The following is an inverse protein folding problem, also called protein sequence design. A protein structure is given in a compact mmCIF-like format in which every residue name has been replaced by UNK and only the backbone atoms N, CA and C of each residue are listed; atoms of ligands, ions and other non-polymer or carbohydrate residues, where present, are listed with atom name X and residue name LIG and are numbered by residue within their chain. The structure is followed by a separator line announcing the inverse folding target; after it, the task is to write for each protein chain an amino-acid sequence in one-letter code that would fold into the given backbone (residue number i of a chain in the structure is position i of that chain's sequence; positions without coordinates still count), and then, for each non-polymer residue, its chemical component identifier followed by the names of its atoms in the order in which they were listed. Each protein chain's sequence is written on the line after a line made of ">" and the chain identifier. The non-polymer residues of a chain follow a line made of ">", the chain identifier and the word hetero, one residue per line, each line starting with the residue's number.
data_IF_307620673443
#
_entry.id   IF_307620673443
#
_cell.length_a   1.000
_cell.length_b   1.000
_cell.length_c   1.000
_cell.angle_alpha   90.00
_cell.angle_beta   90.00
_cell.angle_gamma   90.00
#
_symmetry.space_group_name_H-M   'P 1'
#
loop_
_entity.id
_entity.type
_entity.pdbx_description
1 polymer ?
#
# COMPACT_ATOMS: atom_id res chain seq x y z
N UNK A 1 -14.27 3.54 8.08
CA UNK A 1 -14.14 2.21 8.34
C UNK A 1 -13.27 1.96 6.95
N UNK A 2 -14.06 1.71 5.76
CA UNK A 2 -13.63 2.07 4.40
C UNK A 2 -11.94 2.72 4.15
N UNK A 3 -12.17 3.77 5.01
CA UNK A 3 -10.84 4.79 4.46
C UNK A 3 -9.59 3.83 5.23
N UNK A 4 -9.47 2.83 6.50
CA UNK A 4 -8.53 2.46 7.02
C UNK A 4 -8.57 0.90 5.95
N UNK A 5 -9.51 0.66 5.70
CA UNK A 5 -9.05 -0.74 4.51
C UNK A 5 -8.58 -0.12 3.03
N UNK A 6 -8.59 0.79 2.94
CA UNK A 6 -8.27 1.27 1.58
C UNK A 6 -7.09 1.91 2.06
N UNK A 7 -6.45 2.20 3.36
CA UNK A 7 -5.53 2.53 3.69
C UNK A 7 -4.07 1.27 3.64
N UNK A 8 -5.28 0.07 4.77
CA UNK A 8 -4.42 -1.16 4.74
C UNK A 8 -3.92 -1.76 3.12
N UNK A 9 -5.03 -2.06 2.32
CA UNK A 9 -4.90 -2.33 1.35
C UNK A 9 -3.97 -1.79 0.31
N UNK A 10 -3.83 -0.52 0.52
CA UNK A 10 -2.69 0.27 -0.03
C UNK A 10 -1.26 -0.03 0.00
N UNK A 11 -1.29 -0.31 1.96
CA UNK A 11 0.48 -0.70 2.71
C UNK A 11 0.70 -1.97 1.91
N UNK A 12 -0.40 -3.12 1.30
CA UNK A 12 -0.25 -4.25 1.56
C UNK A 12 0.21 -4.49 -0.39
N UNK A 13 -0.12 -3.79 -1.26
CA UNK A 13 -0.21 -3.56 -2.73
C UNK A 13 0.40 -2.53 -3.04
N UNK A 14 0.41 -1.93 -2.88
CA UNK A 14 1.63 -0.53 -3.28
C UNK A 14 3.46 -1.13 -3.61
N UNK A 15 3.38 -1.89 -3.52
CA UNK A 15 4.87 -2.39 -3.73
C UNK A 15 5.65 -1.41 -4.93
N UNK A 16 6.54 -0.30 -4.51
CA UNK A 16 7.23 0.68 -5.22
C UNK A 16 8.76 0.84 -5.12
N UNK A 17 9.76 1.44 -5.95
CA UNK A 17 10.99 1.70 -5.55
C UNK A 17 10.90 3.53 -5.66
N UNK A 18 11.47 4.11 -5.04
CA UNK A 18 11.73 5.10 -4.95
C UNK A 18 13.17 5.95 -5.34
N UNK A 19 13.27 6.40 -6.46
CA UNK A 19 14.67 6.48 -7.04
C UNK A 19 14.95 8.17 -6.80
N UNK A 20 15.90 8.68 -6.88
CA UNK A 20 16.53 10.16 -6.66
C UNK A 20 17.89 9.64 -7.61
N UNK A 21 18.32 11.18 -8.76
CA UNK A 21 19.49 11.57 -9.02
C UNK A 21 19.81 12.42 -7.85
N UNK A 22 21.25 12.52 -7.46
CA UNK A 22 21.82 14.28 -6.88
C UNK A 22 22.09 14.77 -7.86
N UNK A 23 21.19 15.46 -8.05
CA UNK A 23 22.02 16.89 -8.97
C UNK A 23 22.49 17.79 -8.48
N UNK A 24 22.58 17.75 -7.25
CA UNK A 24 22.62 19.21 -6.44
C UNK A 24 23.82 20.02 -6.36
N UNK A 25 25.01 19.47 -7.63
CA UNK A 25 26.56 19.76 -7.88
C UNK A 25 27.53 19.57 -6.83
N UNK A 26 27.39 18.74 -5.71
CA UNK A 26 27.78 18.21 -4.74
C UNK A 26 27.59 16.90 -4.21
N UNK A 27 27.87 16.34 -2.86
CA UNK A 27 27.84 15.10 -2.32
C UNK A 27 26.74 15.47 -1.33
N UNK A 28 25.64 14.71 -1.28
CA UNK A 28 24.96 14.38 -0.21
C UNK A 28 24.94 14.22 1.00
N UNK A 29 24.98 14.40 2.03
CA UNK A 29 25.49 13.84 3.93
C UNK A 29 24.18 13.16 3.95
N UNK A 30 24.25 11.70 4.15
CA UNK A 30 22.83 10.50 4.92
C UNK A 30 23.00 10.82 6.41
N UNK A 31 21.66 11.35 6.67
CA UNK A 31 22.12 11.11 8.13
C UNK A 31 22.94 11.77 9.21
N UNK A 32 23.31 10.62 9.84
CA UNK A 32 24.11 11.01 11.16
C UNK A 32 25.38 9.96 10.67
N UNK A 33 25.22 9.02 9.63
CA UNK A 33 26.45 7.71 9.35
C UNK A 33 27.76 8.48 8.97
N UNK A 34 27.41 9.67 8.20
CA UNK A 34 28.86 10.24 7.36
C UNK A 34 28.76 9.49 5.58
N UNK A 35 27.98 9.10 6.03
CA UNK A 35 27.73 8.38 4.39
C UNK A 35 27.58 9.37 3.21
N UNK A 36 27.72 9.18 1.83
CA UNK A 36 26.87 10.28 0.96
C UNK A 36 26.36 9.39 -0.46
N UNK A 37 25.93 10.08 -0.74
CA UNK A 37 24.75 10.12 -2.11
C UNK A 37 25.89 11.42 -2.91
N UNK A 38 26.89 10.58 -4.04
CA UNK A 38 27.81 11.06 -4.51
C UNK A 38 27.25 12.09 -5.82
N UNK A 39 27.13 12.84 -6.07
CA UNK A 39 27.36 13.89 -7.29
C UNK A 39 27.39 12.98 -8.20
N UNK A 40 25.83 13.61 -9.16
CA UNK A 40 25.21 12.60 -9.95
C UNK A 40 25.15 10.62 -10.20
N UNK A 41 25.12 10.49 -8.89
CA UNK A 41 24.82 9.04 -8.15
C UNK A 41 23.19 9.27 -7.67
N UNK A 42 23.06 8.06 -7.40
CA UNK A 42 21.73 7.48 -7.20
C UNK A 42 21.28 6.77 -5.84
N UNK A 43 20.29 7.80 -5.36
CA UNK A 43 19.31 7.08 -3.85
C UNK A 43 18.34 6.27 -4.59
N UNK A 44 18.04 5.17 -3.76
CA UNK A 44 17.15 4.32 -4.35
C UNK A 44 16.74 3.59 -2.56
N UNK A 45 14.94 3.22 -2.71
CA UNK A 45 14.92 2.77 -1.66
C UNK A 45 13.61 2.18 -1.65
N UNK A 46 13.08 0.82 -1.34
CA UNK A 46 12.23 0.40 -1.52
C UNK A 46 10.65 0.97 -0.27
N UNK A 47 10.20 1.16 -0.92
CA UNK A 47 8.51 1.70 -0.32
C UNK A 47 8.17 0.31 0.89
N UNK A 48 8.09 -0.76 0.67
CA UNK A 48 7.55 -1.37 0.89
C UNK A 48 8.69 -2.01 2.17
N UNK A 49 9.47 -1.44 2.78
CA UNK A 49 10.52 -1.66 3.28
C UNK A 49 9.86 -1.58 4.91
N UNK A 50 9.52 -0.25 4.46
CA UNK A 50 8.61 0.15 5.67
C UNK A 50 7.57 -0.52 6.25
N UNK A 51 6.62 -0.93 4.71
CA UNK A 51 5.21 -1.23 5.04
C UNK A 51 5.48 -2.81 5.92
N UNK A 52 6.46 -3.34 5.52
CA UNK A 52 6.50 -4.49 5.71
C UNK A 52 7.47 -4.67 7.24
N UNK A 53 8.27 -3.93 7.76
CA UNK A 53 9.01 -3.58 9.14
C UNK A 53 8.19 -4.34 10.14
N UNK A 54 8.91 -5.23 10.67
CA UNK A 54 7.47 -6.25 11.65
C UNK A 54 7.76 -5.42 13.12
N UNK A 55 8.68 -4.67 13.20
CA UNK A 55 9.19 -3.52 14.23
C UNK A 55 7.89 -2.10 14.23
N UNK A 56 7.28 -1.94 13.38
CA UNK A 56 6.02 -0.86 12.97
C UNK A 56 4.83 -1.51 12.93
N UNK A 57 4.71 -2.74 11.72
CA UNK A 57 3.54 -3.51 11.36
C UNK A 57 3.74 -4.77 12.56
N UNK A 58 3.19 -5.41 13.08
CA UNK A 58 3.54 -6.86 14.08
C UNK A 58 2.68 -7.38 12.66
N UNK A 59 3.00 -9.16 12.52
CA UNK A 59 2.18 -9.35 11.60
C UNK A 59 2.26 -8.60 10.15
N UNK A 60 2.79 -8.43 9.85
CA UNK A 60 3.03 -7.37 8.26
C UNK A 60 2.44 -7.55 7.63
N UNK A 61 2.37 -8.74 6.84
CA UNK A 61 1.55 -9.47 5.92
C UNK A 61 -0.16 -9.78 5.88
N UNK A 62 -0.37 -9.50 7.31
CA UNK A 62 -1.49 -9.67 7.97
C UNK A 62 -2.61 -8.56 7.44
N UNK A 63 -3.47 -8.52 6.75
CA UNK A 63 -4.28 -7.58 6.55
C UNK A 63 -5.12 -6.87 7.96
N UNK A 64 -5.09 -5.77 7.80
CA UNK A 64 -5.83 -5.53 9.50
C UNK A 64 -5.83 -4.27 9.02
N UNK A 65 -7.21 -3.53 8.83
CA UNK A 65 -7.67 -1.88 8.81
C UNK A 65 -7.27 -1.74 10.22
N UNK A 66 -7.05 -2.15 11.55
CA UNK A 66 -7.35 -1.62 13.27
C UNK A 66 -6.36 -1.23 13.34
N UNK A 67 -5.20 -1.56 12.45
CA UNK A 67 -3.79 -0.67 12.83
C UNK A 67 -3.77 0.50 12.95
N UNK A 68 -4.62 1.42 12.32
CA UNK A 68 -4.32 2.70 12.25
C UNK A 68 -5.54 3.79 12.98
N UNK A 69 -6.55 2.69 14.31
CA UNK A 69 -6.96 3.16 14.80
C UNK A 69 -6.57 4.17 16.35
N UNK A 70 -6.85 4.85 16.91
CA UNK A 70 -6.30 5.73 17.56
C UNK A 70 -5.13 4.80 19.05
N UNK A 71 -5.97 3.84 19.38
CA UNK A 71 -5.14 3.02 20.65
C UNK A 71 -3.88 2.38 19.77
N UNK A 72 -3.72 2.13 18.58
CA UNK A 72 -2.64 1.17 17.67
C UNK A 72 -1.83 2.38 17.16
N UNK A 73 -2.55 3.20 16.23
CA UNK A 73 -1.84 4.20 15.06
C UNK A 73 -0.31 3.75 14.74
N UNK A 74 -0.42 2.56 14.05
CA UNK A 74 1.12 1.93 13.76
C UNK A 74 1.62 2.78 12.88
N UNK A 75 0.60 3.41 11.87
CA UNK A 75 1.69 4.59 10.93
C UNK A 75 1.76 5.49 11.62
N UNK A 76 1.95 5.81 12.79
CA UNK A 76 2.63 7.50 13.27
C UNK A 76 3.34 6.92 14.31
N UNK A 77 4.20 5.77 14.31
CA UNK A 77 4.82 5.59 14.92
C UNK A 77 6.37 5.56 14.73
N UNK A 78 6.69 5.47 13.72
CA UNK A 78 8.03 6.31 13.09
C UNK A 78 7.75 7.57 12.33
N UNK A 79 8.56 8.23 11.61
CA UNK A 79 8.27 9.13 10.60
C UNK A 79 8.48 8.36 9.32
N UNK A 80 7.27 8.63 8.21
CA UNK A 80 7.40 7.68 7.03
C UNK A 80 7.14 6.21 7.28
N UNK A 81 6.39 6.24 8.55
CA UNK A 81 6.13 4.60 8.55
C UNK A 81 5.10 3.82 7.70
N UNK A 82 4.40 5.07 7.00
CA UNK A 82 3.41 4.91 5.79
C UNK A 82 3.59 5.69 4.62
N UNK A 83 4.18 5.15 3.40
CA UNK A 83 4.45 5.41 2.47
C UNK A 83 3.88 5.56 0.98
N UNK A 84 2.55 4.52 1.19
CA UNK A 84 1.50 4.04 0.27
C UNK A 84 1.15 5.26 -1.21
N UNK A 85 1.31 6.50 -0.53
CA UNK A 85 0.79 7.73 -1.79
C UNK A 85 1.91 8.71 -1.77
N UNK A 86 3.34 8.01 -1.41
CA UNK A 86 5.14 9.17 -1.40
C UNK A 86 4.76 10.02 -0.05
N UNK A 87 5.65 10.58 0.14
CA UNK A 87 5.81 11.92 0.73
C UNK A 87 7.35 12.91 0.79
N UNK A 88 7.03 14.20 1.26
CA UNK A 88 8.04 15.00 1.14
C UNK A 88 8.21 15.91 -0.13
N UNK A 89 8.70 16.38 -1.02
CA UNK A 89 8.21 17.27 -1.73
C UNK A 89 7.58 16.74 -3.00
N UNK A 90 7.27 15.21 -3.42
CA UNK A 90 6.80 14.86 -4.24
C UNK A 90 5.99 14.13 -4.09
N UNK A 91 4.48 13.87 -2.80
CA UNK A 91 3.57 13.01 -2.63
C UNK A 91 2.49 13.03 -4.29
N UNK A 92 1.99 12.27 -3.91
CA UNK A 92 0.94 11.55 -4.85
C UNK A 92 -0.10 12.21 -4.77
N UNK A 93 0.15 13.54 -6.59
CA UNK A 93 -0.88 14.57 -6.42
C UNK A 93 -2.83 14.41 -6.45
N UNK A 94 -3.14 13.48 -6.99
CA UNK A 94 -4.19 12.49 -6.90
C UNK A 94 -4.78 12.24 -6.22
N UNK A 95 -3.84 12.42 -4.79
CA UNK A 95 -4.69 11.17 -3.76
C UNK A 95 -5.78 11.69 -2.88
N UNK A 96 -6.11 12.87 -3.25
CA UNK A 96 -7.37 13.28 -2.85
C UNK A 96 -8.39 12.54 -3.53
N UNK A 97 -8.61 12.89 -4.74
CA UNK A 97 -9.71 12.30 -5.97
C UNK A 97 -9.16 10.81 -5.63
N UNK A 98 -8.43 10.22 -5.80
CA UNK A 98 -8.32 8.63 -5.60
C UNK A 98 -8.87 7.97 -4.30
N UNK A 99 -8.78 8.55 -3.18
CA UNK A 99 -9.16 7.93 -1.49
C UNK A 99 -11.39 8.50 -1.99
N UNK A 100 -11.19 9.37 -2.70
CA UNK A 100 -12.75 10.01 -3.10
C UNK A 100 -13.08 8.49 -3.69
N UNK A 101 -13.12 8.41 -5.13
CA UNK A 101 -13.18 7.93 -5.98
C UNK A 101 -13.40 6.40 -5.46
N UNK A 102 -12.31 5.73 -4.52
CA UNK A 102 -12.28 4.05 -4.16
C UNK A 102 -13.46 4.12 -3.17
N UNK A 103 -13.60 5.21 -2.18
CA UNK A 103 -14.37 5.02 -1.70
C UNK A 103 -15.91 5.22 -1.83
N UNK A 104 -16.17 6.07 -3.07
CA UNK A 104 -17.83 6.00 -3.52
C UNK A 104 -17.89 4.82 -4.03
N UNK A 105 -16.60 4.47 -4.82
CA UNK A 105 -17.24 3.36 -5.55
C UNK A 105 -16.98 1.44 -4.44
N UNK A 106 -16.12 1.92 -3.60
CA UNK A 106 -16.37 0.92 -2.64
C UNK A 106 -17.49 0.96 -2.12
N UNK A 107 -18.12 1.81 -1.43
CA UNK A 107 -19.33 1.72 -0.53
C UNK A 107 -20.83 1.61 -1.00
N UNK A 108 -20.87 2.02 -2.39
CA UNK A 108 -21.88 1.45 -3.69
C UNK A 108 -21.46 0.50 -3.57
N UNK A 109 -20.81 -0.75 -4.47
CA UNK A 109 -20.05 -1.84 -3.95
C UNK A 109 -21.00 -2.75 -2.94
N UNK A 110 -20.31 -2.26 -1.96
CA UNK A 110 -20.59 -2.79 -0.61
C UNK A 110 -21.87 -2.58 -0.61
N UNK A 111 -22.71 -1.56 -0.57
CA UNK A 111 -23.96 -1.13 -0.21
C UNK A 111 -24.82 -1.87 -1.17
N UNK A 112 -24.86 -2.68 -2.07
CA UNK A 112 -25.52 -2.94 -3.51
C UNK A 112 -25.93 -4.57 -3.40
N UNK A 113 -24.22 -5.08 -2.98
CA UNK A 113 -24.30 -6.66 -3.19
C UNK A 113 -23.39 -7.17 -2.34
N UNK A 114 -23.96 -8.52 -2.15
CA UNK A 114 -23.04 -9.19 -1.25
C UNK A 114 -21.85 -10.07 -2.36
N UNK A 115 -20.84 -10.11 -1.79
CA UNK A 115 -19.65 -10.79 -2.27
C UNK A 115 -18.89 -12.01 -1.79
N UNK A 116 -18.67 -13.00 -2.85
CA UNK A 116 -18.13 -14.18 -2.44
C UNK A 116 -16.53 -14.31 -2.87
N UNK A 117 -15.42 -14.24 -2.62
CA UNK A 117 -14.34 -14.70 -3.46
C UNK A 117 -14.53 -16.08 -3.98
N UNK A 118 -13.91 -16.66 -4.96
CA UNK A 118 -14.02 -17.77 -5.79
C UNK A 118 -12.97 -17.73 -6.73
N UNK A 119 -12.23 -18.88 -6.64
CA UNK A 119 -11.00 -19.31 -7.44
C UNK A 119 -11.90 -18.89 -8.96
N UNK A 120 -10.79 -19.66 -10.07
CA UNK A 120 -11.29 -19.35 -11.46
C UNK A 120 -12.35 -20.03 -11.62
N UNK A 121 -12.15 -21.89 -11.04
CA UNK A 121 -13.63 -22.48 -11.18
C UNK A 121 -14.54 -22.38 -10.24
N UNK A 122 -14.73 -20.79 -9.67
CA UNK A 122 -16.03 -20.51 -8.99
C UNK A 122 -16.48 -21.08 -7.64
N UNK A 123 -15.30 -21.74 -6.89
CA UNK A 123 -15.50 -22.12 -5.70
C UNK A 123 -14.92 -21.38 -4.53
N UNK A 124 -15.64 -21.68 -3.57
CA UNK A 124 -15.07 -20.38 -2.43
C UNK A 124 -13.62 -20.27 -1.59
N UNK A 125 -13.23 -18.97 -1.50
CA UNK A 125 -11.84 -18.73 -1.48
C UNK A 125 -12.05 -17.90 -0.09
N UNK A 126 -11.57 -18.55 1.29
CA UNK A 126 -11.80 -17.64 2.42
C UNK A 126 -10.54 -17.02 2.50
N UNK A 127 -9.47 -17.27 2.00
CA UNK A 127 -8.55 -15.83 1.68
C UNK A 127 -8.02 -15.06 0.49
N UNK A 128 -7.79 -13.97 0.38
CA UNK A 128 -7.54 -13.37 -0.80
C UNK A 128 -5.97 -13.88 -1.52
N UNK A 129 -5.54 -14.34 -2.72
CA UNK A 129 -4.06 -14.51 -2.95
C UNK A 129 -3.27 -13.18 -2.51
N UNK A 130 -2.27 -13.12 -2.16
CA UNK A 130 -0.93 -12.29 -1.57
C UNK A 130 -0.73 -12.01 -3.11
N UNK A 131 -0.25 -10.58 -3.39
CA UNK A 131 0.56 -9.87 -3.65
C UNK A 131 1.97 -9.97 -4.07
N UNK A 132 1.89 -10.34 -5.59
CA UNK A 132 3.27 -10.54 -5.64
C UNK A 132 4.18 -9.37 -5.96
N UNK A 133 5.23 -9.42 -4.63
CA UNK A 133 6.45 -8.46 -4.52
C UNK A 133 7.40 -8.35 -5.25
N UNK A 134 7.58 -9.11 -5.78
CA UNK A 134 8.94 -9.60 -6.88
C UNK A 134 8.66 -8.82 -8.14
N UNK A 135 7.51 -8.51 -8.52
CA UNK A 135 6.99 -8.25 -9.70
C UNK A 135 7.77 -6.23 -10.26
N UNK A 136 8.21 -6.14 -11.05
CA UNK A 136 9.27 -5.15 -11.20
C UNK A 136 8.42 -4.09 -12.01
N UNK A 137 7.01 -4.21 -12.10
CA UNK A 137 5.37 -3.25 -12.31
C UNK A 137 4.77 -3.66 -11.78
N UNK A 138 3.89 -2.81 -11.55
CA UNK A 138 2.19 -3.09 -11.17
C UNK A 138 1.76 -3.66 -11.92
N UNK A 139 1.15 -5.40 -11.51
CA UNK A 139 0.52 -6.23 -12.47
C UNK A 139 -0.64 -6.86 -11.59
N UNK A 140 -1.18 -7.15 -12.33
CA UNK A 140 -2.63 -7.99 -11.55
C UNK A 140 -2.02 -9.06 -10.43
N UNK A 141 -3.21 -9.33 -10.02
CA UNK A 141 -2.81 -10.83 -8.93
C UNK A 141 -2.07 -11.87 -10.03
N UNK A 142 -1.04 -12.70 -9.81
CA UNK A 142 -0.43 -13.85 -9.96
C UNK A 142 -1.76 -15.06 -10.43
N UNK A 143 -2.47 -14.87 -9.43
CA UNK A 143 -3.17 -16.11 -9.38
C UNK A 143 -4.86 -15.42 -9.65
N UNK A 144 -5.11 -16.05 -10.68
CA UNK A 144 -6.85 -15.66 -11.32
C UNK A 144 -7.63 -15.75 -10.27
N UNK A 145 -8.64 -14.78 -9.77
CA UNK A 145 -9.83 -14.89 -8.54
C UNK A 145 -11.22 -14.22 -9.78
N UNK A 146 -12.38 -14.85 -8.90
CA UNK A 146 -13.41 -14.09 -9.34
C UNK A 146 -13.91 -13.94 -8.28
N UNK A 147 -15.09 -12.79 -8.13
CA UNK A 147 -16.10 -12.53 -6.95
C UNK A 147 -17.19 -13.23 -7.76
N UNK A 148 -18.36 -14.11 -6.98
CA UNK A 148 -19.30 -14.02 -6.92
C UNK A 148 -19.90 -13.44 -5.87
N UNK A 149 -21.19 -12.45 -6.80
CA UNK A 149 -22.02 -11.61 -6.52
C UNK A 149 -23.82 -11.57 -6.18
N UNK A 150 -24.24 -11.30 -5.32
CA UNK A 150 -26.06 -11.28 -5.18
C UNK A 150 -26.21 -9.61 -4.96
N UNK A 151 -27.54 -9.17 -5.73
CA UNK A 151 -28.18 -8.29 -5.17
C UNK A 151 -28.45 -8.32 -4.05
N UNK A 152 -28.12 -7.11 -2.80
CA UNK A 152 -28.93 -7.16 -1.85
C UNK A 152 -30.18 -6.86 -1.68
N UNK A 153 -31.35 -7.69 -1.09
CA UNK A 153 -32.61 -7.15 -1.22
C UNK A 153 -32.44 -5.70 0.34
N UNK A 154 -33.27 -4.62 -0.77
CA UNK A 154 -32.97 -3.40 0.48
C UNK A 154 -34.11 -3.70 1.73
#
# INVERSE_FOLDING_TARGET
>A
MIQLCLKETTRLQAVATSFRRNVSGKDVVLGGSGEVVPHGGFATYLLDDVHVNPSIYPEPLRWDPGRYLPDRAEDKKEPLAFLGWGAGRHPYLGMRLAKLEIAILVANLVGTFDFSLCDKKGRHMSEAPETNRSNHTSSGLDTPVKLKYKLREQ
#
